data_IF_146046600510
#
_entry.id   IF_146046600510
#
_cell.length_a   1.000
_cell.length_b   1.000
_cell.length_c   1.000
_cell.angle_alpha   90.00
_cell.angle_beta   90.00
_cell.angle_gamma   90.00
#
_symmetry.space_group_name_H-M   'P 1'
#
loop_
_entity.id
_entity.type
_entity.pdbx_description
1 polymer ?
#
# COMPACT_ATOMS: atom_id res chain seq x y z
N UNK A 1 55.90 8.36 -19.02
CA UNK A 1 55.21 7.70 -19.77
C UNK A 1 53.87 7.87 -19.04
N UNK A 2 53.00 8.66 -20.04
CA UNK A 2 51.75 7.57 -20.60
C UNK A 2 50.61 7.47 -19.20
N UNK A 3 49.31 8.77 -19.15
CA UNK A 3 48.65 9.26 -20.29
C UNK A 3 47.38 7.85 -20.78
N UNK A 4 45.91 9.14 -19.82
CA UNK A 4 45.33 9.02 -21.11
C UNK A 4 44.08 8.83 -20.14
N UNK A 5 42.66 9.57 -20.38
CA UNK A 5 41.98 10.26 -20.54
C UNK A 5 40.54 10.60 -20.14
N UNK A 6 39.63 10.67 -20.18
CA UNK A 6 38.95 11.55 -19.43
C UNK A 6 37.12 11.41 -20.17
N UNK A 7 36.28 11.82 -19.34
CA UNK A 7 34.64 12.46 -20.07
C UNK A 7 34.07 11.00 -20.41
N UNK A 8 32.64 10.95 -19.76
CA UNK A 8 31.36 10.32 -20.05
C UNK A 8 30.65 9.75 -19.02
N UNK A 9 29.63 11.06 -18.51
CA UNK A 9 28.68 12.31 -19.25
C UNK A 9 27.79 12.78 -18.08
N UNK A 10 27.32 13.73 -18.30
CA UNK A 10 26.18 14.06 -18.03
C UNK A 10 25.07 14.07 -19.18
N UNK A 11 23.93 13.39 -19.05
CA UNK A 11 22.50 14.03 -18.83
C UNK A 11 21.65 13.48 -17.57
N UNK A 12 20.67 14.46 -17.58
CA UNK A 12 20.14 13.79 -16.54
C UNK A 12 18.89 13.31 -16.51
N UNK A 13 18.21 12.46 -15.65
CA UNK A 13 17.09 12.17 -14.82
C UNK A 13 17.37 11.25 -13.48
N UNK A 14 17.48 11.94 -12.44
CA UNK A 14 15.99 12.43 -11.81
C UNK A 14 16.36 13.51 -10.86
N UNK A 15 15.43 14.74 -10.89
CA UNK A 15 15.40 15.39 -9.56
C UNK A 15 14.39 14.39 -8.95
N UNK A 16 14.53 13.60 -8.53
CA UNK A 16 14.03 12.45 -7.49
C UNK A 16 13.25 12.99 -6.48
N UNK A 17 12.17 13.82 -6.43
CA UNK A 17 11.85 15.11 -5.54
C UNK A 17 12.68 15.52 -4.61
N UNK A 18 12.06 17.39 -4.99
CA UNK A 18 11.78 18.08 -3.64
C UNK A 18 11.40 17.23 -2.48
N UNK A 19 11.95 17.08 -1.23
CA UNK A 19 11.86 16.80 0.15
C UNK A 19 10.43 16.80 0.12
N UNK A 20 9.89 16.07 -0.61
CA UNK A 20 8.33 16.19 -0.37
C UNK A 20 8.39 15.87 1.64
N UNK A 21 7.92 16.78 2.12
CA UNK A 21 7.71 17.01 3.78
C UNK A 21 8.49 16.20 4.46
N UNK A 22 9.98 16.35 4.98
CA UNK A 22 10.16 16.35 6.31
C UNK A 22 8.69 17.18 7.08
N UNK A 23 7.81 16.31 7.22
CA UNK A 23 6.36 16.89 7.58
C UNK A 23 6.58 15.68 8.88
N UNK A 24 7.16 15.93 10.48
CA UNK A 24 6.05 14.93 11.00
C UNK A 24 4.87 15.14 11.42
N UNK A 25 4.09 13.93 11.30
CA UNK A 25 2.61 14.39 11.14
C UNK A 25 2.20 15.02 12.43
N UNK A 26 1.09 16.31 12.49
CA UNK A 26 0.40 16.71 13.41
C UNK A 26 -0.33 15.68 14.07
N UNK A 27 -0.44 15.58 15.29
CA UNK A 27 -1.51 14.59 15.87
C UNK A 27 -2.95 14.77 15.50
N UNK A 28 -3.59 16.08 14.61
CA UNK A 28 -4.44 16.28 14.05
C UNK A 28 -4.51 15.05 13.02
N UNK A 29 -3.80 15.16 12.18
CA UNK A 29 -3.42 14.66 11.14
C UNK A 29 -2.89 12.97 11.27
N UNK A 30 -2.15 12.29 12.37
CA UNK A 30 -2.29 11.28 12.95
C UNK A 30 -3.49 10.97 12.84
N UNK A 31 -4.38 11.42 13.81
CA UNK A 31 -5.53 10.89 14.21
C UNK A 31 -6.51 10.33 12.84
N UNK A 32 -6.71 11.55 11.53
CA UNK A 32 -7.49 11.63 10.47
C UNK A 32 -6.90 10.15 9.58
N UNK A 33 -5.31 10.00 9.71
CA UNK A 33 -4.49 8.74 9.06
C UNK A 33 -5.48 8.03 9.81
N UNK A 34 -5.46 7.58 10.91
CA UNK A 34 -5.82 6.40 11.41
C UNK A 34 -7.48 6.53 11.51
N UNK A 35 -8.30 7.76 11.34
CA UNK A 35 -9.67 6.92 10.84
C UNK A 35 -10.00 6.94 9.60
N UNK A 36 -8.87 7.36 8.32
CA UNK A 36 -9.06 6.84 6.69
C UNK A 36 -8.71 5.53 6.84
N UNK A 37 -7.86 5.10 7.25
CA UNK A 37 -6.96 3.62 7.36
C UNK A 37 -8.21 2.96 8.01
N UNK A 38 -8.49 3.15 9.69
CA UNK A 38 -9.59 2.04 9.91
C UNK A 38 -11.17 2.39 8.94
N UNK A 39 -11.17 3.35 8.03
CA UNK A 39 -12.32 2.94 7.22
C UNK A 39 -12.40 2.32 5.96
N UNK A 40 -10.58 2.17 5.46
CA UNK A 40 -10.56 1.07 4.63
C UNK A 40 -10.83 -0.33 5.07
N UNK A 41 -10.22 -0.37 6.50
CA UNK A 41 -10.37 -1.63 7.15
C UNK A 41 -11.61 -1.85 7.12
N UNK A 42 -12.69 -1.35 7.60
CA UNK A 42 -14.36 -1.64 7.60
C UNK A 42 -14.49 -1.91 6.53
N UNK A 43 -14.28 -1.34 5.18
CA UNK A 43 -15.32 -1.27 3.90
C UNK A 43 -14.17 -2.60 3.23
N UNK A 44 -13.04 -2.74 3.44
CA UNK A 44 -12.24 -4.31 2.48
C UNK A 44 -12.99 -5.46 3.45
N UNK A 45 -13.39 -5.24 4.82
CA UNK A 45 -14.29 -6.89 5.51
C UNK A 45 -15.46 -7.39 4.99
N UNK A 46 -16.25 -5.45 4.46
CA UNK A 46 -17.25 -5.61 4.05
C UNK A 46 -17.46 -6.35 2.61
N UNK A 47 -16.39 -6.30 1.96
CA UNK A 47 -16.38 -6.85 0.78
C UNK A 47 -15.98 -8.39 0.93
N UNK A 48 -15.53 -8.71 2.28
CA UNK A 48 -15.17 -10.15 2.14
C UNK A 48 -16.11 -11.02 3.12
N UNK A 49 -16.41 -12.64 2.59
CA UNK A 49 -16.75 -13.37 3.50
C UNK A 49 -15.75 -13.33 5.22
N UNK A 50 -16.67 -14.23 5.97
CA UNK A 50 -16.23 -14.86 6.99
C UNK A 50 -14.44 -15.25 7.09
N UNK A 51 -13.71 -15.34 7.84
CA UNK A 51 -12.39 -16.10 7.81
C UNK A 51 -11.50 -15.38 6.88
N UNK A 52 -11.73 -14.14 6.62
CA UNK A 52 -10.49 -13.20 6.08
C UNK A 52 -9.89 -12.03 7.00
N UNK A 53 -8.87 -12.00 7.74
CA UNK A 53 -8.62 -11.06 8.51
C UNK A 53 -7.88 -10.08 7.65
N UNK A 54 -8.52 -8.60 8.33
CA UNK A 54 -7.69 -7.40 7.74
C UNK A 54 -7.21 -7.11 9.22
N UNK A 55 -5.98 -6.22 8.74
CA UNK A 55 -5.37 -5.48 9.89
C UNK A 55 -4.68 -4.35 9.16
N UNK A 56 -4.57 -3.44 9.58
CA UNK A 56 -3.56 -2.31 9.12
C UNK A 56 -2.17 -1.53 10.39
N UNK A 57 -1.26 -1.01 9.61
CA UNK A 57 -0.10 -1.07 11.01
C UNK A 57 -0.19 0.73 10.12
N UNK A 58 0.37 1.45 10.91
CA UNK A 58 0.36 2.50 10.70
C UNK A 58 2.02 3.10 11.20
N UNK A 59 2.81 3.73 9.89
CA UNK A 59 4.45 3.97 9.98
C UNK A 59 4.91 5.35 9.60
N UNK A 60 5.98 5.56 10.58
CA UNK A 60 6.30 6.99 9.91
C UNK A 60 7.92 6.70 9.83
N UNK A 61 8.22 6.98 8.39
CA UNK A 61 9.63 6.73 7.95
C UNK A 61 10.09 8.34 7.31
N UNK A 62 11.49 7.83 6.92
CA UNK A 62 12.18 8.95 6.06
C UNK A 62 11.64 9.64 5.22
N UNK A 63 10.77 9.21 4.80
CA UNK A 63 9.24 9.59 3.21
C UNK A 63 8.41 10.13 3.71
N UNK A 64 7.92 10.46 4.78
CA UNK A 64 6.51 10.99 5.66
C UNK A 64 5.84 9.73 6.25
N UNK A 65 4.55 9.75 6.15
CA UNK A 65 3.38 8.60 7.06
C UNK A 65 3.61 7.76 6.08
N UNK A 66 3.30 6.20 6.45
CA UNK A 66 3.10 5.09 5.27
C UNK A 66 1.98 4.46 6.29
N UNK A 67 0.73 4.38 5.73
CA UNK A 67 -0.01 3.60 6.17
C UNK A 67 -0.04 2.08 5.85
N UNK A 68 -0.16 0.48 6.21
CA UNK A 68 -0.35 0.06 5.21
C UNK A 68 -1.42 -1.28 5.55
N UNK A 69 -2.32 -1.66 4.73
CA UNK A 69 -3.48 -2.39 5.21
C UNK A 69 -3.19 -3.53 4.28
N UNK A 70 -3.31 -4.80 5.36
CA UNK A 70 -3.32 -5.63 5.01
C UNK A 70 -4.66 -7.05 5.17
N UNK A 71 -4.77 -7.97 4.24
CA UNK A 71 -5.65 -8.59 3.87
C UNK A 71 -5.02 -10.11 4.29
N UNK A 72 -5.52 -11.34 5.38
CA UNK A 72 -5.16 -12.64 5.39
C UNK A 72 -6.23 -13.28 5.02
N UNK A 73 -6.24 -13.91 4.07
CA UNK A 73 -7.08 -14.91 3.52
C UNK A 73 -7.12 -15.73 4.10
N UNK A 74 -8.01 -16.69 4.34
CA UNK A 74 -7.75 -18.13 5.34
C UNK A 74 -7.05 -19.33 4.53
N UNK A 75 -7.00 -19.33 3.16
CA UNK A 75 -5.84 -20.13 2.10
C UNK A 75 -5.09 -19.34 1.18
N UNK A 76 -4.09 -19.70 1.08
CA UNK A 76 -2.90 -18.53 0.56
C UNK A 76 -2.19 -17.47 1.04
N UNK A 77 -1.49 -16.47 0.18
CA UNK A 77 -0.58 -16.06 1.12
C UNK A 77 -1.84 -14.19 1.65
N UNK A 78 -0.98 -13.37 2.42
CA UNK A 78 -1.49 -12.59 2.63
C UNK A 78 -0.70 -11.01 1.66
N UNK A 79 -2.27 -10.87 1.50
CA UNK A 79 -1.94 -9.12 0.07
C UNK A 79 -1.59 -8.27 1.14
N UNK A 80 -1.16 -7.42 0.80
CA UNK A 80 -0.97 -6.01 1.63
C UNK A 80 -0.71 -4.60 0.57
N UNK A 81 -1.59 -3.26 1.05
CA UNK A 81 -1.23 -2.29 0.04
C UNK A 81 -0.38 -1.34 1.35
N UNK A 82 0.28 -0.37 0.49
CA UNK A 82 0.63 0.50 0.94
C UNK A 82 0.02 2.17 0.80
N UNK A 83 -0.41 3.16 1.27
CA UNK A 83 -1.01 3.91 1.48
C UNK A 83 -0.23 5.36 1.75
N UNK A 84 0.10 6.40 1.38
CA UNK A 84 1.24 6.91 1.50
C UNK A 84 0.63 8.63 1.22
N UNK A 85 -0.51 9.00 2.21
CA UNK A 85 -1.19 10.24 1.59
C UNK A 85 -0.75 11.00 2.24
N UNK A 86 -0.38 12.62 1.12
CA UNK A 86 0.36 13.86 1.22
C UNK A 86 -0.68 14.41 2.68
N UNK A 87 0.12 15.69 2.91
CA UNK A 87 -0.71 16.60 4.20
C UNK A 87 -1.99 17.19 3.37
N UNK A 88 -1.88 17.82 2.17
CA UNK A 88 -2.92 18.24 1.65
C UNK A 88 -3.95 17.33 1.77
N UNK A 89 -3.90 15.90 1.80
CA UNK A 89 -5.22 14.67 1.45
C UNK A 89 -5.31 14.42 2.87
N UNK A 90 -5.03 14.37 3.47
CA UNK A 90 -5.16 14.21 5.29
C UNK A 90 -5.75 15.49 6.04
N UNK A 91 -5.42 16.44 5.33
CA UNK A 91 -6.33 17.90 5.60
C UNK A 91 -7.80 18.00 5.18
N UNK A 92 -7.91 17.83 3.74
CA UNK A 92 -8.92 17.18 3.40
C UNK A 92 -9.77 16.26 3.67
N UNK A 93 -9.02 15.18 4.00
CA UNK A 93 -10.08 13.88 4.47
C UNK A 93 -10.07 13.06 3.35
N UNK A 94 -9.73 11.95 3.44
CA UNK A 94 -9.60 11.16 1.95
C UNK A 94 -11.30 10.68 1.83
N UNK A 95 -11.80 11.29 1.07
CA UNK A 95 -13.25 10.57 0.26
C UNK A 95 -13.27 9.56 0.22
N UNK A 96 -15.09 8.99 0.65
CA UNK A 96 -15.71 7.77 0.97
C UNK A 96 -15.20 6.86 -0.79
N UNK A 97 -15.31 7.15 -1.88
CA UNK A 97 -14.79 6.68 -3.33
C UNK A 97 -13.46 6.36 -3.23
N UNK A 98 -12.70 7.06 -2.71
CA UNK A 98 -11.30 7.01 -2.25
C UNK A 98 -10.87 5.55 -1.79
N UNK A 99 -11.63 5.54 -0.84
CA UNK A 99 -11.40 4.22 0.57
C UNK A 99 -11.67 3.37 -0.01
N UNK A 100 -13.36 3.12 -1.29
CA UNK A 100 -13.78 2.19 -1.90
C UNK A 100 -12.80 1.54 -2.40
N UNK A 101 -12.54 2.50 -4.09
CA UNK A 101 -11.35 1.84 -4.40
C UNK A 101 -10.57 0.96 -3.84
N UNK A 102 -9.48 1.47 -2.73
CA UNK A 102 -8.49 1.16 -2.48
C UNK A 102 -8.96 -0.38 -1.68
N UNK A 103 -10.00 -0.08 -0.65
CA UNK A 103 -10.95 -1.74 0.21
C UNK A 103 -11.11 -2.38 -1.22
N UNK A 104 -11.67 -2.30 -2.16
CA UNK A 104 -11.93 -2.75 -3.07
C UNK A 104 -10.65 -3.93 -4.00
N UNK A 105 -9.71 -2.94 -4.30
CA UNK A 105 -8.74 -3.37 -5.03
C UNK A 105 -7.73 -4.48 -3.88
N UNK A 106 -7.88 -4.09 -3.16
CA UNK A 106 -7.17 -5.09 -1.52
C UNK A 106 -7.94 -6.43 -1.78
N UNK A 107 -9.73 -6.39 -1.67
CA UNK A 107 -10.12 -7.37 -1.63
C UNK A 107 -10.12 -8.23 -2.73
N UNK A 108 -10.21 -7.82 -4.33
CA UNK A 108 -10.28 -8.79 -5.43
C UNK A 108 -8.91 -9.21 -5.24
N UNK A 109 -7.92 -8.79 -4.75
CA UNK A 109 -5.92 -9.56 -5.04
C UNK A 109 -6.71 -10.71 -4.07
N UNK A 110 -7.17 -10.25 -2.57
CA UNK A 110 -7.40 -11.19 -1.49
C UNK A 110 -7.98 -12.54 -1.94
N UNK A 111 -9.43 -12.24 -2.74
CA UNK A 111 -10.25 -13.04 -3.36
C UNK A 111 -9.48 -14.37 -4.49
N UNK A 112 -8.57 -13.08 -5.19
CA UNK A 112 -7.44 -13.86 -6.49
C UNK A 112 -7.00 -15.14 -5.56
N UNK A 113 -6.26 -14.53 -4.61
CA UNK A 113 -4.81 -15.18 -3.66
C UNK A 113 -5.66 -17.05 -3.49
N UNK A 114 -7.20 -16.88 -2.63
CA UNK A 114 -7.83 -18.13 -2.51
C UNK A 114 -8.30 -18.72 -3.39
N UNK A 115 -8.36 -18.37 -4.86
CA UNK A 115 -8.96 -19.03 -5.90
C UNK A 115 -7.77 -19.67 -6.58
N UNK A 116 -6.55 -18.61 -6.56
CA UNK A 116 -4.86 -19.27 -6.77
C UNK A 116 -4.62 -20.54 -5.92
N UNK A 117 -4.77 -20.44 -4.66
CA UNK A 117 -4.10 -21.53 -3.72
C UNK A 117 -5.09 -23.05 -4.01
N UNK A 118 -6.44 -22.76 -4.29
CA UNK A 118 -7.44 -23.45 -4.40
C UNK A 118 -7.02 -24.50 -5.86
N UNK A 119 -6.60 -23.59 -6.84
CA UNK A 119 -6.24 -24.01 -7.96
C UNK A 119 -5.01 -24.57 -8.13
N UNK A 120 -3.91 -24.14 -7.03
CA UNK A 120 -3.00 -24.67 -7.17
C UNK A 120 -2.49 -26.17 -6.79
N UNK A 121 -3.46 -26.14 -5.53
CA UNK A 121 -3.81 -27.55 -4.98
C UNK A 121 -3.88 -28.42 -5.99
N UNK A 122 -4.80 -28.04 -7.19
CA UNK A 122 -5.69 -29.27 -7.70
C UNK A 122 -4.13 -28.97 -8.69
N UNK A 123 -2.51 -29.31 -7.98
CA UNK A 123 -1.84 -29.98 -9.40
C UNK A 123 -2.30 -30.78 -10.22
N UNK A 124 -2.63 -30.63 -11.72
CA UNK A 124 -3.00 -31.74 -12.66
C UNK A 124 -1.90 -32.67 -12.92
N UNK A 125 -2.42 -34.06 -12.09
CA UNK A 125 -1.64 -35.41 -12.21
C UNK A 125 -2.03 -35.34 -13.45
N UNK A 126 -1.34 -34.69 -14.83
CA UNK A 126 -1.17 -34.99 -16.21
C UNK A 126 0.23 -35.97 -16.11
N UNK A 127 0.53 -36.59 -16.21
CA UNK A 127 2.15 -37.21 -17.05
C UNK A 127 1.74 -37.51 -18.64
#
# INVERSE_FOLDING_TARGET
MNGNNPYAGAPGVTGAGQASADRELTVDQMDALRRAVAGIVSRTESYLPEGFAVGSELSTGSTGPLATVAVHPPVGHPVSAGFSPDADELDAGLTDEDRNEVARGLAATAAFQVMSAVGDDLTPAAR
#
